data_IF_630621731959
#
_entry.id   IF_630621731959
#
_cell.length_a   1.000
_cell.length_b   1.000
_cell.length_c   1.000
_cell.angle_alpha   90.00
_cell.angle_beta   90.00
_cell.angle_gamma   90.00
#
_symmetry.space_group_name_H-M   'P 1'
#
loop_
_entity.id
_entity.type
_entity.pdbx_description
1 polymer ?
#
# COMPACT_ATOMS: atom_id res chain seq x y z
N UNK A 1 10.37 -6.58 22.72
CA UNK A 1 10.61 -5.47 21.39
C UNK A 1 9.34 -4.87 21.01
N UNK A 2 8.87 -3.80 21.24
CA UNK A 2 7.59 -3.03 20.40
C UNK A 2 7.51 -3.01 19.01
N UNK A 3 6.73 -3.58 18.09
CA UNK A 3 7.16 -3.83 16.35
C UNK A 3 5.76 -3.19 15.86
N UNK A 4 5.91 -2.89 14.31
CA UNK A 4 5.17 -2.17 14.27
C UNK A 4 5.04 -3.14 12.86
N UNK A 5 3.69 -3.80 12.41
CA UNK A 5 3.74 -4.52 10.75
C UNK A 5 3.24 -4.10 9.99
N UNK A 6 3.96 -3.95 8.97
CA UNK A 6 4.04 -2.77 7.55
C UNK A 6 3.40 -3.74 6.18
N UNK A 7 2.79 -3.19 5.52
CA UNK A 7 2.22 -4.14 4.23
C UNK A 7 2.58 -3.07 2.79
N UNK A 8 3.21 -3.64 2.39
CA UNK A 8 3.44 -2.80 0.76
C UNK A 8 2.44 -2.31 0.02
N UNK A 9 2.35 -0.95 -0.57
CA UNK A 9 1.46 -0.74 -1.97
C UNK A 9 2.25 -1.41 -2.70
N UNK A 10 1.67 -0.55 -3.82
CA UNK A 10 1.67 -1.16 -5.33
C UNK A 10 3.65 -0.68 -6.15
N UNK A 11 3.76 -1.23 -6.63
CA UNK A 11 5.40 -0.52 -7.02
C UNK A 11 5.99 -1.88 -6.84
N UNK A 12 5.71 -2.56 -6.08
CA UNK A 12 6.53 -4.16 -5.64
C UNK A 12 6.29 -5.20 -6.09
N UNK A 13 5.26 -5.26 -7.03
CA UNK A 13 4.77 -6.50 -7.68
C UNK A 13 5.98 -7.20 -8.84
N UNK A 14 6.63 -7.36 -9.38
CA UNK A 14 7.18 -8.86 -10.16
C UNK A 14 6.78 -10.11 -10.29
N UNK A 15 6.85 -10.79 -11.59
CA UNK A 15 6.52 -12.16 -12.11
C UNK A 15 7.63 -12.74 -11.20
N UNK A 16 7.10 -13.55 -10.47
CA UNK A 16 7.86 -15.05 -9.93
C UNK A 16 7.31 -14.70 -8.03
N UNK A 17 7.00 -13.11 -8.25
CA UNK A 17 6.46 -13.18 -6.48
C UNK A 17 5.38 -14.38 -6.05
N UNK A 18 5.96 -14.58 -4.96
CA UNK A 18 5.13 -15.48 -4.33
C UNK A 18 5.17 -16.52 -4.43
N UNK A 19 6.11 -17.31 -5.80
CA UNK A 19 6.25 -18.20 -6.02
C UNK A 19 7.13 -19.47 -5.16
N UNK A 20 8.40 -19.07 -4.56
CA UNK A 20 8.87 -19.43 -3.69
C UNK A 20 8.28 -19.68 -2.37
N UNK A 21 7.70 -18.82 -2.10
CA UNK A 21 6.70 -18.68 -0.91
C UNK A 21 5.63 -20.06 -1.03
N UNK A 22 4.94 -20.52 -1.92
CA UNK A 22 4.00 -21.41 -2.21
C UNK A 22 4.64 -22.72 -2.51
N UNK A 23 6.17 -22.88 -3.07
CA UNK A 23 6.92 -23.74 -2.91
C UNK A 23 7.72 -24.58 -1.80
N UNK A 24 7.68 -23.27 -0.62
CA UNK A 24 8.54 -23.90 0.85
C UNK A 24 6.82 -24.72 1.19
N UNK A 25 5.94 -23.26 1.53
CA UNK A 25 5.10 -23.47 2.44
C UNK A 25 4.01 -24.14 1.86
N UNK A 26 3.18 -25.46 2.73
CA UNK A 26 1.70 -25.31 2.28
C UNK A 26 0.46 -24.61 2.18
N UNK A 27 0.56 -23.72 3.43
CA UNK A 27 0.05 -22.68 3.55
C UNK A 27 -0.26 -21.67 3.34
N UNK A 28 1.16 -20.98 2.40
CA UNK A 28 0.95 -20.07 1.42
C UNK A 28 0.32 -20.62 -0.06
N UNK A 29 0.92 -21.88 -0.12
CA UNK A 29 -0.21 -22.46 -1.43
C UNK A 29 -1.35 -21.92 -1.40
N UNK A 30 -1.87 -22.77 0.08
CA UNK A 30 -3.67 -22.49 0.56
C UNK A 30 -3.78 -21.57 0.29
N UNK A 31 -3.05 -20.10 0.86
CA UNK A 31 -3.70 -18.73 0.50
C UNK A 31 -3.76 -18.54 -0.81
N UNK A 32 -2.68 -18.60 -1.41
CA UNK A 32 -2.93 -18.36 -3.02
C UNK A 32 -4.16 -19.04 -3.71
N UNK A 33 -4.34 -20.15 -3.42
CA UNK A 33 -5.44 -20.99 -3.71
C UNK A 33 -7.25 -20.07 -3.55
N UNK A 34 -7.10 -19.51 -2.27
CA UNK A 34 -7.98 -19.14 -1.51
C UNK A 34 -8.67 -17.86 -2.15
N UNK A 35 -7.47 -17.11 -2.50
CA UNK A 35 -7.41 -15.76 -3.29
C UNK A 35 -8.26 -16.16 -4.65
N UNK A 36 -7.04 -17.14 -5.26
CA UNK A 36 -7.52 -17.36 -7.27
C UNK A 36 -9.34 -17.84 -6.69
N UNK A 37 -9.87 -18.79 -5.77
CA UNK A 37 -10.98 -18.90 -5.87
C UNK A 37 -11.90 -18.20 -5.26
N UNK A 38 -11.40 -16.85 -4.33
CA UNK A 38 -12.14 -15.33 -4.48
C UNK A 38 -12.48 -14.53 -5.26
N UNK A 39 -11.48 -14.54 -6.08
CA UNK A 39 -11.59 -13.80 -7.12
C UNK A 39 -12.28 -14.49 -8.66
N UNK A 40 -12.08 -15.71 -8.73
CA UNK A 40 -12.60 -16.64 -9.91
C UNK A 40 -11.85 -16.43 -10.99
N UNK A 41 -10.47 -15.90 -10.31
CA UNK A 41 -9.17 -15.90 -11.58
C UNK A 41 -8.10 -16.42 -10.91
N UNK A 42 -6.84 -17.05 -11.89
CA UNK A 42 -6.00 -17.59 -11.68
C UNK A 42 -4.74 -16.94 -11.31
N UNK A 43 -5.11 -15.75 -10.22
CA UNK A 43 -3.84 -14.45 -9.88
C UNK A 43 -2.59 -15.13 -9.68
N UNK A 44 -2.53 -16.20 -8.98
CA UNK A 44 -1.52 -16.66 -8.51
C UNK A 44 -0.83 -17.40 -9.81
N UNK A 45 -1.45 -18.07 -10.90
CA UNK A 45 -0.39 -18.13 -12.16
C UNK A 45 0.21 -16.84 -12.66
N UNK A 46 -0.50 -15.86 -12.58
CA UNK A 46 -0.21 -13.85 -13.22
C UNK A 46 0.96 -13.68 -12.31
N UNK A 47 1.14 -14.40 -11.10
CA UNK A 47 1.81 -13.81 -9.77
C UNK A 47 3.31 -14.78 -9.99
N UNK A 48 2.97 -15.87 -10.64
CA UNK A 48 4.37 -16.49 -10.83
C UNK A 48 4.84 -16.69 -11.87
N UNK A 49 4.07 -16.74 -13.16
CA UNK A 49 4.27 -16.77 -14.71
C UNK A 49 4.20 -15.38 -15.35
N UNK A 50 3.55 -14.37 -15.22
CA UNK A 50 3.13 -13.30 -15.91
C UNK A 50 2.21 -13.63 -17.02
N UNK A 51 1.88 -12.54 -17.54
CA UNK A 51 3.15 -11.34 -18.24
C UNK A 51 2.98 -10.23 -17.43
N UNK A 52 4.70 -9.56 -17.22
CA UNK A 52 4.23 -8.14 -16.62
C UNK A 52 3.60 -7.33 -16.90
N UNK A 53 2.78 -7.44 -18.18
CA UNK A 53 2.14 -6.02 -18.76
C UNK A 53 0.90 -6.59 -17.53
N UNK A 54 0.20 -7.28 -17.76
CA UNK A 54 -0.95 -7.76 -16.64
C UNK A 54 -0.88 -7.76 -15.53
N UNK A 55 0.11 -8.09 -14.77
CA UNK A 55 0.30 -8.26 -13.03
C UNK A 55 0.70 -6.53 -13.14
N UNK A 56 1.08 -5.79 -14.19
CA UNK A 56 1.43 -4.27 -13.58
C UNK A 56 0.14 -3.99 -13.76
N UNK A 57 -1.19 -4.25 -14.62
CA UNK A 57 -2.42 -3.64 -14.33
C UNK A 57 -2.97 -3.71 -12.46
N UNK A 58 -3.82 -2.23 -12.40
CA UNK A 58 -3.63 -2.18 -11.15
C UNK A 58 -4.66 -2.93 -10.55
N UNK A 59 -5.56 -3.36 -10.97
CA UNK A 59 -6.86 -4.17 -10.75
C UNK A 59 -6.43 -5.97 -10.98
N UNK A 60 -4.82 -6.19 -11.13
CA UNK A 60 -4.14 -7.22 -10.22
C UNK A 60 -3.46 -7.00 -9.61
N UNK A 61 -2.82 -6.34 -9.93
CA UNK A 61 -1.25 -5.90 -9.04
C UNK A 61 -2.02 -5.58 -7.46
N UNK A 62 -3.17 -5.03 -7.01
CA UNK A 62 -3.75 -4.87 -5.82
C UNK A 62 -4.06 -6.06 -5.14
N UNK A 63 -4.68 -7.07 -5.28
CA UNK A 63 -5.15 -8.37 -4.97
C UNK A 63 -3.30 -9.70 -4.71
N UNK A 64 -2.63 -9.06 -5.80
CA UNK A 64 -1.40 -9.80 -5.88
C UNK A 64 -0.59 -9.81 -4.68
N UNK A 65 -0.36 -8.20 -4.24
CA UNK A 65 0.37 -7.61 -3.58
C UNK A 65 -0.36 -8.07 -1.99
N UNK A 66 -1.54 -8.06 -1.78
CA UNK A 66 -2.11 -8.43 -0.59
C UNK A 66 -2.38 -10.12 -0.57
N UNK A 67 -2.52 -10.68 -1.41
CA UNK A 67 -2.10 -12.41 -1.52
C UNK A 67 -0.84 -12.72 -0.75
N UNK A 68 0.39 -12.06 -1.36
CA UNK A 68 1.91 -11.98 -0.95
C UNK A 68 1.93 -11.87 0.17
N UNK A 69 1.63 -10.66 0.70
CA UNK A 69 1.40 -10.24 2.08
C UNK A 69 0.82 -11.23 3.17
N UNK A 70 -0.60 -11.47 2.55
CA UNK A 70 -0.79 -12.45 3.77
C UNK A 70 -0.66 -13.94 3.60
N UNK A 71 0.08 -14.50 2.73
CA UNK A 71 1.07 -15.49 2.43
C UNK A 71 2.07 -15.63 3.26
N UNK A 72 2.73 -14.50 3.72
CA UNK A 72 3.63 -14.09 4.57
C UNK A 72 2.85 -14.41 5.82
N UNK A 73 1.90 -14.03 6.31
CA UNK A 73 1.55 -13.68 7.68
C UNK A 73 0.79 -15.67 8.06
N UNK A 74 -0.21 -16.16 7.46
CA UNK A 74 -0.21 -17.40 7.21
C UNK A 74 0.65 -18.32 7.33
N UNK A 75 1.64 -17.83 6.82
CA UNK A 75 3.05 -19.04 6.84
C UNK A 75 3.37 -18.73 8.56
N UNK A 76 3.64 -17.06 8.67
CA UNK A 76 3.81 -17.05 10.22
C UNK A 76 3.04 -17.82 11.17
N UNK A 77 1.59 -17.83 10.92
CA UNK A 77 0.51 -18.50 11.93
C UNK A 77 1.06 -19.84 12.30
N UNK A 78 0.72 -20.42 10.70
CA UNK A 78 0.93 -22.23 11.01
C UNK A 78 2.32 -22.92 11.33
N UNK A 79 3.39 -21.94 11.09
CA UNK A 79 4.63 -22.88 11.32
C UNK A 79 4.76 -22.53 12.72
N UNK A 80 4.87 -21.08 12.92
CA UNK A 80 5.44 -20.44 14.33
C UNK A 80 4.49 -20.11 15.44
N UNK A 81 2.96 -20.59 14.97
CA UNK A 81 2.10 -19.60 16.19
C UNK A 81 1.91 -18.66 16.39
N UNK A 82 2.52 -17.73 15.20
CA UNK A 82 2.29 -16.28 15.15
C UNK A 82 0.90 -15.64 15.68
N UNK A 83 0.73 -14.75 16.09
CA UNK A 83 -0.01 -13.99 16.54
C UNK A 83 0.12 -12.53 16.47
N UNK A 84 -0.92 -11.94 15.51
CA UNK A 84 -0.46 -10.31 15.25
C UNK A 84 -0.66 -9.73 16.22
N UNK A 85 -2.11 -9.97 17.52
CA UNK A 85 -2.60 -9.32 18.09
C UNK A 85 -1.58 -8.92 19.71
N UNK A 86 -0.35 -10.27 19.65
CA UNK A 86 0.70 -10.05 20.48
C UNK A 86 1.97 -9.70 20.13
N UNK A 87 2.21 -9.60 18.80
CA UNK A 87 3.54 -9.35 18.32
C UNK A 87 3.25 -8.17 18.00
N UNK A 88 2.36 -7.19 17.46
CA UNK A 88 2.51 -6.06 16.87
C UNK A 88 1.59 -5.14 17.78
N UNK A 89 2.33 -4.13 18.31
CA UNK A 89 1.54 -2.67 18.36
C UNK A 89 0.65 -2.01 18.00
N UNK A 90 1.52 -1.85 16.67
CA UNK A 90 0.28 -1.44 15.30
C UNK A 90 0.70 -1.94 14.10
N UNK A 91 -0.42 -1.96 13.22
CA UNK A 91 -0.01 -2.77 12.13
C UNK A 91 -0.94 -1.02 11.28
N UNK A 92 0.28 -0.87 9.45
CA UNK A 92 -0.36 -0.13 8.52
C UNK A 92 -0.26 -1.07 7.46
N UNK A 93 -0.54 -0.06 6.24
CA UNK A 93 0.42 -0.25 5.01
C UNK A 93 0.42 0.62 3.90
N UNK A 94 0.37 0.76 3.30
CA UNK A 94 0.69 1.96 2.23
C UNK A 94 -0.35 1.38 0.91
N UNK A 95 -1.06 2.42 0.89
CA UNK A 95 -2.21 2.44 0.13
C UNK A 95 -2.96 1.40 0.00
N UNK A 96 -3.04 0.13 -0.62
CA UNK A 96 -3.53 -1.03 -1.11
C UNK A 96 -2.81 -1.90 0.21
N UNK A 97 -2.06 -1.54 0.68
CA UNK A 97 -1.27 -2.02 1.94
C UNK A 97 -2.76 -1.97 3.12
N UNK A 98 -3.13 -0.65 3.52
CA UNK A 98 -3.75 -0.60 4.56
C UNK A 98 -5.29 -2.00 4.73
N UNK A 99 -5.57 -2.11 3.24
CA UNK A 99 -6.31 -3.66 3.22
C UNK A 99 -5.48 -4.66 3.95
N UNK A 100 -4.46 -4.88 3.71
CA UNK A 100 -4.09 -6.16 3.82
C UNK A 100 -3.39 -5.92 5.30
N UNK A 101 -3.32 -5.07 5.74
CA UNK A 101 -2.76 -4.82 7.02
C UNK A 101 -4.38 -5.39 8.22
N UNK A 102 -5.44 -4.82 7.63
CA UNK A 102 -6.30 -4.98 8.15
C UNK A 102 -6.94 -6.51 7.93
N UNK A 103 -6.85 -7.16 7.04
CA UNK A 103 -7.21 -8.96 7.31
C UNK A 103 -5.96 -9.44 7.91
N UNK A 104 -4.41 -8.88 7.99
CA UNK A 104 -3.75 -9.44 8.96
C UNK A 104 -3.97 -9.09 10.03
N UNK A 105 -4.58 -8.37 10.72
CA UNK A 105 -5.17 -7.91 11.78
C UNK A 105 -6.50 -8.48 11.91
N UNK A 106 -6.98 -9.40 11.12
CA UNK A 106 -8.46 -9.61 11.55
C UNK A 106 -9.54 -9.23 11.26
N UNK A 107 -9.72 -7.81 10.51
CA UNK A 107 -10.90 -6.89 10.61
C UNK A 107 -11.80 -7.58 9.60
N UNK A 108 -10.68 -8.00 8.66
CA UNK A 108 -11.16 -8.82 7.05
C UNK A 108 -10.79 -10.03 6.65
N UNK A 109 -11.75 -11.09 6.14
CA UNK A 109 -11.43 -12.23 5.66
C UNK A 109 -10.84 -12.30 4.31
N UNK A 110 -9.61 -13.23 3.73
CA UNK A 110 -8.85 -13.32 2.69
C UNK A 110 -9.43 -12.67 1.89
N UNK A 111 -10.64 -13.25 1.39
CA UNK A 111 -11.63 -13.23 0.51
C UNK A 111 -12.10 -11.67 0.22
N UNK A 112 -12.80 -11.24 1.40
CA UNK A 112 -13.20 -10.37 1.33
C UNK A 112 -12.50 -9.34 1.03
N UNK A 113 -11.31 -9.67 1.61
CA UNK A 113 -9.96 -8.37 1.28
C UNK A 113 -9.38 -7.87 -0.58
N UNK A 114 -9.41 -9.48 -0.68
CA UNK A 114 -9.07 -9.85 -2.10
C UNK A 114 -10.38 -9.41 -2.82
N UNK A 115 -11.28 -9.43 -2.99
CA UNK A 115 -12.60 -8.67 -3.56
C UNK A 115 -12.37 -7.11 -3.69
N UNK A 116 -12.31 -6.58 -2.33
CA UNK A 116 -12.30 -5.04 -2.26
C UNK A 116 -11.00 -4.05 -3.05
N UNK A 117 -9.84 -5.08 -3.25
CA UNK A 117 -8.83 -4.30 -3.34
C UNK A 117 -8.63 -4.77 -5.05
N UNK A 118 -9.83 -5.70 -5.41
CA UNK A 118 -9.83 -6.02 -6.66
C UNK A 118 -11.02 -5.00 -7.09
N UNK A 119 -12.15 -4.46 -6.96
CA UNK A 119 -13.00 -3.30 -6.93
C UNK A 119 -12.25 -2.25 -7.01
N UNK A 120 -11.46 -2.05 -6.01
CA UNK A 120 -10.77 -1.23 -5.85
C UNK A 120 -9.59 -0.40 -7.04
N UNK A 121 -8.71 -1.46 -7.54
CA UNK A 121 -7.78 -1.30 -8.69
C UNK A 121 -8.79 -1.25 -10.14
N UNK A 122 -10.10 -2.48 -10.07
CA UNK A 122 -10.93 -1.89 -11.20
C UNK A 122 -11.73 -0.72 -11.45
N UNK A 123 -11.82 0.18 -10.47
CA UNK A 123 -12.44 1.35 -10.12
C UNK A 123 -11.64 2.54 -10.80
N UNK A 124 -10.41 2.26 -10.19
CA UNK A 124 -9.52 3.86 -10.18
C UNK A 124 -9.22 3.56 -11.38
N UNK A 125 -9.01 2.74 -11.97
CA UNK A 125 -8.47 2.15 -13.88
C UNK A 125 -9.73 3.02 -14.49
N UNK A 126 -10.59 2.71 -14.19
CA UNK A 126 -12.11 3.28 -14.89
C UNK A 126 -12.27 4.33 -14.39
N UNK A 127 -11.99 4.91 -13.34
CA UNK A 127 -12.22 6.60 -13.11
C UNK A 127 -11.71 7.63 -14.06
N UNK A 128 -10.54 7.60 -14.04
CA UNK A 128 -9.90 8.72 -15.61
C UNK A 128 -9.02 7.67 -16.78
N UNK A 129 -9.92 8.31 -18.11
CA UNK A 129 -9.42 7.53 -19.58
C UNK A 129 -7.58 7.62 -19.52
N UNK A 130 -7.38 6.28 -19.92
CA UNK A 130 -5.83 6.14 -20.17
C UNK A 130 -5.03 7.79 -20.95
N UNK A 131 -4.27 8.37 -20.40
CA UNK A 131 -3.00 8.80 -20.65
C UNK A 131 -3.61 10.30 -20.29
N UNK A 132 -4.96 10.58 -19.21
CA UNK A 132 -5.86 11.90 -18.94
C UNK A 132 -4.71 12.00 -17.71
N UNK A 133 -4.54 11.19 -16.98
CA UNK A 133 -3.78 11.63 -15.92
C UNK A 133 -2.38 11.13 -15.72
N UNK A 134 -1.72 11.58 -14.69
CA UNK A 134 -0.24 11.10 -14.65
C UNK A 134 0.20 11.63 -12.95
N UNK A 135 1.11 10.49 -12.85
CA UNK A 135 1.74 10.79 -11.55
C UNK A 135 3.51 11.02 -11.48
N UNK A 136 3.99 11.72 -10.50
CA UNK A 136 5.53 12.33 -10.55
C UNK A 136 5.64 12.62 -9.20
N UNK A 137 7.17 11.52 -9.18
CA UNK A 137 7.49 11.62 -7.55
C UNK A 137 8.88 12.88 -7.88
N UNK A 138 8.82 13.92 -6.86
CA UNK A 138 9.15 15.37 -6.60
C UNK A 138 10.16 14.59 -5.84
N UNK A 139 11.94 14.61 -6.10
CA UNK A 139 12.86 14.63 -5.41
C UNK A 139 13.77 15.53 -4.93
N UNK A 140 13.91 15.62 -3.41
CA UNK A 140 14.48 16.90 -2.49
C UNK A 140 13.33 17.78 -2.36
N UNK A 141 12.45 18.37 -2.51
CA UNK A 141 11.49 18.86 -1.83
C UNK A 141 11.07 18.82 -0.68
N UNK A 142 10.95 19.18 0.21
CA UNK A 142 9.94 19.01 1.52
C UNK A 142 8.45 19.39 1.03
N UNK A 143 7.45 19.18 1.71
CA UNK A 143 6.03 18.93 1.66
C UNK A 143 5.52 20.64 1.40
N UNK A 144 6.15 21.27 1.91
CA UNK A 144 5.76 22.85 1.18
C UNK A 144 5.71 23.27 0.11
N UNK A 145 7.39 23.18 -0.28
CA UNK A 145 7.38 23.41 -1.68
C UNK A 145 6.99 22.24 -2.40
N UNK A 146 6.92 21.20 -2.51
CA UNK A 146 6.35 20.61 -3.02
C UNK A 146 4.96 21.14 -3.37
N UNK A 147 3.94 21.39 -2.56
CA UNK A 147 2.61 21.70 -2.20
C UNK A 147 2.66 23.37 -3.58
N UNK A 148 3.77 23.93 -2.93
CA UNK A 148 3.77 25.29 -3.62
C UNK A 148 4.34 24.49 -5.05
N UNK A 149 4.65 23.66 -5.57
CA UNK A 149 4.86 23.53 -6.93
C UNK A 149 3.95 23.06 -7.80
N UNK A 150 2.76 22.07 -6.69
CA UNK A 150 1.75 21.51 -7.09
C UNK A 150 0.46 22.81 -7.65
N UNK A 151 0.51 23.12 -6.41
CA UNK A 151 -0.44 24.66 -6.82
C UNK A 151 -0.46 25.37 -7.99
N UNK A 152 1.09 25.97 -8.12
CA UNK A 152 1.33 26.35 -9.58
C UNK A 152 1.03 25.88 -10.58
N UNK A 153 1.47 24.79 -10.88
CA UNK A 153 0.98 23.64 -11.75
C UNK A 153 -0.36 23.46 -12.34
N UNK A 154 -1.14 23.40 -11.34
CA UNK A 154 -2.69 23.24 -11.48
C UNK A 154 -2.97 24.05 -12.69
N UNK A 155 -3.01 25.08 -12.63
CA UNK A 155 -3.51 26.35 -13.65
C UNK A 155 -5.04 25.85 -14.38
N UNK A 156 -6.01 25.51 -12.93
CA UNK A 156 -7.14 24.96 -13.50
C UNK A 156 -7.64 23.65 -13.65
N UNK A 157 -6.32 22.74 -13.83
CA UNK A 157 -6.28 21.45 -13.72
C UNK A 157 -5.99 20.71 -12.51
N UNK A 158 -6.07 19.58 -11.94
CA UNK A 158 -5.73 18.87 -11.21
C UNK A 158 -4.06 18.72 -11.02
N UNK A 159 -3.64 18.58 -9.39
CA UNK A 159 -2.09 18.39 -9.30
C UNK A 159 -2.51 17.88 -8.02
N UNK A 160 -2.62 17.25 -7.29
CA UNK A 160 -2.46 16.60 -5.74
C UNK A 160 -1.53 16.46 -5.16
N UNK A 161 -1.09 16.52 -4.44
CA UNK A 161 -0.25 15.80 -3.40
C UNK A 161 -0.10 14.32 -3.09
N UNK A 162 0.13 13.23 -3.33
CA UNK A 162 -0.53 11.93 -3.85
C UNK A 162 0.27 11.13 -2.30
N UNK A 163 1.36 11.08 -2.20
CA UNK A 163 1.85 10.59 -0.83
C UNK A 163 3.00 11.43 -0.63
N UNK A 164 3.04 11.31 0.90
CA UNK A 164 4.38 11.64 1.18
C UNK A 164 4.98 10.54 2.22
N UNK A 165 6.23 10.06 1.20
CA UNK A 165 6.89 9.14 1.41
C UNK A 165 8.10 9.34 2.55
N UNK A 166 8.60 10.31 2.16
CA UNK A 166 10.05 10.27 3.24
C UNK A 166 10.13 11.65 3.03
N UNK A 167 11.22 12.33 4.28
CA UNK A 167 11.95 13.15 3.75
C UNK A 167 12.33 13.63 2.67
N UNK A 168 12.31 14.68 1.62
CA UNK A 168 12.60 15.13 0.04
C UNK A 168 11.74 13.80 -0.80
N UNK A 169 11.06 12.87 -0.81
CA UNK A 169 10.22 12.10 -1.64
C UNK A 169 8.47 12.30 -1.26
N UNK A 170 8.32 13.25 -2.39
CA UNK A 170 6.38 13.48 -2.80
C UNK A 170 6.07 12.99 -3.59
N UNK A 171 5.23 12.62 -3.94
CA UNK A 171 4.42 12.11 -5.28
C UNK A 171 3.00 13.62 -5.44
N UNK A 172 3.10 13.81 -6.89
CA UNK A 172 1.88 14.63 -7.34
C UNK A 172 1.05 13.56 -8.21
N UNK A 173 0.21 14.14 -8.15
CA UNK A 173 -1.07 13.18 -9.07
C UNK A 173 -2.03 14.17 -9.60
N UNK A 174 -2.35 13.68 -10.82
CA UNK A 174 -3.52 14.33 -11.19
C UNK A 174 -3.68 14.42 -12.40
N UNK A 175 -4.27 15.71 -13.46
CA UNK A 175 -3.76 15.89 -15.06
C UNK A 175 -2.83 15.66 -15.55
N UNK A 176 -2.34 15.10 -16.82
CA UNK A 176 -0.95 15.16 -16.94
C UNK A 176 -0.64 16.08 -17.18
N UNK A 177 -0.91 17.31 -18.14
CA UNK A 177 -0.31 18.11 -18.72
C UNK A 177 0.17 19.40 -17.42
N UNK A 178 -0.90 19.17 -16.15
CA UNK A 178 -0.62 19.89 -14.84
C UNK A 178 0.44 18.78 -14.51
N UNK A 179 0.69 17.53 -13.93
CA UNK A 179 1.55 17.11 -13.70
C UNK A 179 3.00 17.02 -14.17
N UNK A 180 2.91 17.20 -15.64
CA UNK A 180 3.98 17.64 -16.43
C UNK A 180 5.08 19.33 -16.25
N UNK A 181 3.99 20.27 -16.20
CA UNK A 181 4.53 21.68 -15.31
C UNK A 181 4.95 21.36 -13.80
N UNK A 182 4.15 20.31 -13.09
CA UNK A 182 5.14 20.10 -12.05
C UNK A 182 6.18 19.66 -11.74
N UNK A 183 6.90 18.82 -12.97
CA UNK A 183 7.95 18.18 -13.19
C UNK A 183 8.66 19.23 -13.39
N UNK A 184 8.47 20.52 -14.23
CA UNK A 184 9.00 21.45 -14.94
C UNK A 184 9.55 22.47 -13.49
N UNK A 185 8.42 23.02 -13.30
CA UNK A 185 8.47 23.46 -11.84
C UNK A 185 9.60 23.32 -10.95
N UNK A 186 9.54 21.78 -10.68
CA UNK A 186 10.05 21.12 -9.26
C UNK A 186 11.75 21.37 -9.89
N UNK A 187 11.81 21.00 -11.54
CA UNK A 187 13.49 20.85 -11.43
C UNK A 187 14.03 22.57 -12.27
N UNK A 188 13.22 23.37 -11.97
CA UNK A 188 13.67 24.67 -11.83
C UNK A 188 14.03 25.14 -10.69
N UNK A 189 13.21 24.76 -9.78
CA UNK A 189 13.66 24.79 -8.12
C UNK A 189 14.87 23.78 -7.36
N UNK A 190 15.78 23.33 -8.60
CA UNK A 190 17.03 21.82 -8.30
C UNK A 190 16.42 20.74 -8.10
N UNK A 191 15.11 20.12 -7.47
CA UNK A 191 14.70 18.98 -7.45
C UNK A 191 14.95 18.27 -8.31
N UNK A 192 14.71 16.99 -8.21
CA UNK A 192 14.92 15.98 -9.73
C UNK A 192 13.46 15.09 -9.59
N UNK A 193 12.73 15.27 -10.54
CA UNK A 193 11.40 14.84 -11.23
C UNK A 193 11.13 13.84 -11.68
N UNK A 194 10.43 12.82 -11.49
CA UNK A 194 10.45 11.66 -12.75
C UNK A 194 8.88 11.19 -12.65
N UNK A 195 8.51 10.74 -13.78
CA UNK A 195 7.32 11.12 -14.19
C UNK A 195 7.25 8.61 -13.62
N UNK A 196 5.96 8.81 -12.97
CA UNK A 196 6.08 7.46 -13.06
C UNK A 196 5.25 6.57 -13.80
N UNK A 197 5.63 5.48 -14.27
CA UNK A 197 4.92 4.53 -14.98
C UNK A 197 3.68 3.56 -14.65
N UNK A 198 2.57 4.50 -14.15
CA UNK A 198 1.11 4.19 -13.58
C UNK A 198 -0.15 4.29 -14.54
N UNK A 199 -0.35 3.45 -14.22
CA UNK A 199 -2.45 3.47 -15.47
C UNK A 199 -3.34 4.59 -15.07
N UNK A 200 -2.83 5.39 -13.49
CA UNK A 200 -4.49 6.27 -13.72
C UNK A 200 -3.43 6.86 -12.58
N UNK A 201 -4.32 8.18 -12.21
CA UNK A 201 -3.48 9.15 -11.18
C UNK A 201 -4.19 9.11 -9.34
N UNK A 202 -3.50 8.01 -9.02
CA UNK A 202 -4.35 7.72 -7.95
C UNK A 202 -4.09 8.89 -6.92
N UNK A 203 -5.16 8.78 -5.83
CA UNK A 203 -4.70 9.29 -4.65
C UNK A 203 -5.12 11.11 -4.87
N UNK A 204 -5.70 11.17 -5.69
CA UNK A 204 -6.24 12.80 -5.83
C UNK A 204 -7.75 13.19 -6.35
N UNK A 205 -8.19 14.26 -6.32
CA UNK A 205 -9.69 14.33 -6.65
C UNK A 205 -10.09 13.59 -7.42
N UNK A 206 -9.10 13.46 -8.77
CA UNK A 206 -9.71 12.70 -10.20
C UNK A 206 -10.52 11.60 -10.04
N UNK A 207 -10.27 10.33 -8.13
CA UNK A 207 -10.17 9.43 -8.62
C UNK A 207 -11.41 9.19 -7.73
N UNK A 208 -12.89 10.33 -7.67
CA UNK A 208 -13.72 10.61 -7.17
C UNK A 208 -14.72 9.29 -7.63
N UNK A 209 -15.10 9.41 -8.52
CA UNK A 209 -15.14 7.92 -9.31
C UNK A 209 -15.08 6.69 -8.68
N UNK A 210 -13.77 6.79 -8.61
CA UNK A 210 -13.42 5.11 -7.50
C UNK A 210 -13.68 5.60 -6.12
N UNK A 211 -13.81 7.10 -5.50
CA UNK A 211 -14.36 6.96 -4.01
C UNK A 211 -15.74 6.29 -3.59
N UNK A 212 -16.48 6.68 -4.45
CA UNK A 212 -18.19 6.28 -4.90
C UNK A 212 -18.47 4.68 -4.90
N UNK A 213 -17.44 4.22 -5.58
CA UNK A 213 -17.69 2.93 -6.09
C UNK A 213 -16.86 2.22 -4.30
N UNK A 214 -16.14 2.88 -3.64
CA UNK A 214 -15.60 1.87 -2.88
C UNK A 214 -16.34 2.40 -1.56
N UNK A 215 -17.41 3.29 -1.31
CA UNK A 215 -18.68 3.91 -0.55
C UNK A 215 -19.35 2.76 -0.78
N UNK A 216 -19.89 2.84 -1.75
CA UNK A 216 -20.62 1.30 -1.89
C UNK A 216 -20.32 -0.07 -1.06
N UNK A 217 -19.18 -0.62 -1.72
CA UNK A 217 -18.37 -1.36 -1.80
C UNK A 217 -18.23 -1.50 -0.10
N UNK A 218 -17.64 -1.06 0.62
CA UNK A 218 -17.27 -0.80 2.24
C UNK A 218 -18.32 -0.69 2.72
N UNK A 219 -19.65 -0.05 2.10
CA UNK A 219 -20.71 -0.23 2.99
C UNK A 219 -21.49 -1.87 2.75
N UNK A 220 -21.56 -2.48 2.13
CA UNK A 220 -21.76 -3.85 1.97
C UNK A 220 -20.71 -4.72 2.49
N UNK A 221 -19.57 -4.29 2.89
CA UNK A 221 -18.41 -5.68 3.48
C UNK A 221 -19.11 -5.31 5.17
N UNK A 222 -18.84 -6.65 5.67
CA UNK A 222 -18.22 -7.13 7.30
C UNK A 222 -17.17 -6.68 7.47
N UNK A 223 -17.04 -5.73 8.23
CA UNK A 223 -15.61 -5.07 8.68
C UNK A 223 -15.58 -5.20 10.35
N UNK A 224 -14.67 -5.72 11.04
CA UNK A 224 -15.03 -6.52 12.31
C UNK A 224 -13.40 -5.30 12.79
N UNK A 225 -13.92 -5.12 14.02
CA UNK A 225 -12.80 -4.43 14.81
C UNK A 225 -11.07 -4.86 14.57
N UNK A 226 -10.04 -4.34 13.99
CA UNK A 226 -8.82 -5.13 13.80
C UNK A 226 -8.67 -5.56 15.50
N UNK A 227 -7.28 -6.71 15.86
CA UNK A 227 -6.73 -7.21 16.91
C UNK A 227 -5.75 -6.20 17.41
N UNK A 228 -5.51 -4.96 15.90
CA UNK A 228 -4.33 -4.33 16.50
C UNK A 228 -4.73 -3.01 15.59
N UNK A 229 -4.55 -1.91 16.12
CA UNK A 229 -4.85 -0.40 15.94
C UNK A 229 -4.12 -0.20 14.85
N UNK A 230 -4.60 0.08 14.11
CA UNK A 230 -4.51 0.57 11.97
C UNK A 230 -3.77 1.84 12.28
N UNK A 231 -2.98 1.99 11.91
CA UNK A 231 -2.39 3.56 11.83
C UNK A 231 -2.97 3.88 10.09
N UNK A 232 -3.98 4.78 10.05
CA UNK A 232 -4.52 5.04 8.60
C UNK A 232 -3.91 5.92 7.77
N UNK A 233 -3.53 5.92 6.67
CA UNK A 233 -2.73 6.48 5.77
C UNK A 233 -3.22 8.27 5.63
N UNK A 234 -4.91 8.48 5.69
CA UNK A 234 -5.19 9.68 5.13
C UNK A 234 -4.70 10.39 6.75
N UNK A 235 -5.33 9.80 7.85
CA UNK A 235 -5.08 10.24 9.18
C UNK A 235 -3.97 10.71 9.92
N UNK A 236 -2.65 9.47 9.29
CA UNK A 236 -1.26 9.44 10.12
C UNK A 236 -2.21 9.55 11.64
N UNK A 237 -2.92 8.80 11.74
CA UNK A 237 -3.53 8.28 13.09
C UNK A 237 -4.07 6.71 13.69
N UNK A 238 -4.02 6.60 14.88
CA UNK A 238 -4.77 5.34 14.96
C UNK A 238 -5.82 5.09 15.23
N UNK A 239 -6.69 4.29 14.55
CA UNK A 239 -8.34 3.72 14.73
C UNK A 239 -8.21 2.29 14.75
N UNK A 240 -9.46 1.92 15.64
CA UNK A 240 -10.03 0.18 15.90
C UNK A 240 -11.08 0.37 15.44
N UNK A 241 -12.00 1.83 15.17
CA UNK A 241 -13.13 1.93 14.69
C UNK A 241 -13.81 1.27 13.53
N UNK A 242 -14.61 0.30 13.07
CA UNK A 242 -14.86 0.05 12.03
C UNK A 242 -15.54 0.81 11.31
N UNK A 243 -16.51 1.39 11.43
CA UNK A 243 -17.36 2.41 10.60
C UNK A 243 -16.19 3.77 10.35
N UNK A 244 -15.05 4.34 10.96
CA UNK A 244 -13.88 5.18 11.01
C UNK A 244 -13.27 4.73 9.79
N UNK A 245 -13.07 3.79 10.02
CA UNK A 245 -11.88 2.61 9.49
C UNK A 245 -12.76 2.60 8.13
N UNK A 246 -13.97 2.14 7.63
CA UNK A 246 -14.55 2.61 6.24
C UNK A 246 -14.49 3.93 5.70
N UNK A 247 -14.99 5.06 6.46
CA UNK A 247 -14.63 5.98 6.05
C UNK A 247 -13.12 7.10 5.33
N UNK A 248 -12.23 6.27 6.36
CA UNK A 248 -10.75 6.64 5.91
C UNK A 248 -10.54 6.02 4.69
N UNK A 249 -10.71 4.73 4.17
CA UNK A 249 -10.74 3.32 3.33
C UNK A 249 -10.81 4.49 2.27
N UNK A 250 -12.24 5.09 1.65
CA UNK A 250 -13.30 6.07 1.30
C UNK A 250 -11.99 7.33 0.80
N UNK A 251 -11.67 7.84 1.65
CA UNK A 251 -11.03 9.27 1.93
C UNK A 251 -9.68 8.89 0.91
N UNK A 252 -9.06 7.59 1.73
CA UNK A 252 -7.85 7.57 1.10
C UNK A 252 -7.46 7.21 -0.16
N UNK A 253 -8.74 6.96 -1.15
CA UNK A 253 -8.76 6.75 -2.52
C UNK A 253 -8.62 8.08 -3.73
N UNK A 254 -8.68 9.27 -2.96
CA UNK A 254 -8.87 10.52 -3.32
C UNK A 254 -7.63 11.55 -2.21
N UNK A 255 -7.22 10.83 -1.29
CA UNK A 255 -6.58 12.06 -0.88
C UNK A 255 -4.88 11.04 -0.49
N UNK A 256 -3.86 12.15 -0.10
CA UNK A 256 -2.75 11.90 0.27
C UNK A 256 -2.59 10.73 1.16
N UNK A 257 -1.71 9.62 0.90
CA UNK A 257 -1.03 8.99 1.64
C UNK A 257 0.06 9.41 2.51
N UNK A 258 -0.46 9.77 3.47
CA UNK A 258 0.91 10.63 4.77
C UNK A 258 1.95 9.24 5.69
N UNK A 259 2.42 8.87 4.59
CA UNK A 259 3.60 7.37 5.29
C UNK A 259 4.47 7.71 6.02
N UNK A 260 4.78 9.07 6.19
CA UNK A 260 6.42 9.95 6.51
C UNK A 260 5.71 9.92 7.74
N UNK A 261 4.27 10.37 7.92
CA UNK A 261 4.07 10.97 9.37
C UNK A 261 3.22 9.47 10.21
N UNK A 262 3.11 8.61 9.63
CA UNK A 262 2.82 7.21 10.16
C UNK A 262 4.03 6.43 10.65
N UNK A 263 4.55 6.72 9.85
CA UNK A 263 6.24 6.40 10.62
C UNK A 263 6.63 6.87 11.53
N UNK A 264 6.90 8.44 11.57
CA UNK A 264 6.80 8.87 12.54
C UNK A 264 6.33 9.10 13.99
N UNK A 265 4.76 8.58 13.98
CA UNK A 265 3.83 8.47 14.89
C UNK A 265 4.55 6.89 15.47
N UNK A 266 4.88 6.01 14.63
CA UNK A 266 5.56 4.83 15.07
C UNK A 266 6.64 5.12 16.53
N UNK A 267 7.73 5.62 15.82
CA UNK A 267 8.91 6.17 16.30
C UNK A 267 8.30 7.31 17.65
N UNK A 268 7.40 8.10 17.59
CA UNK A 268 7.02 8.63 18.92
C UNK A 268 6.26 8.00 19.70
N UNK A 269 5.94 6.42 19.62
CA UNK A 269 4.94 5.90 20.26
C UNK A 269 6.04 4.60 20.71
N UNK A 270 7.50 4.60 20.90
CA UNK A 270 8.41 3.77 21.25
C UNK A 270 8.61 2.54 20.94
N UNK A 271 8.53 2.60 19.07
CA UNK A 271 8.65 1.65 17.97
C UNK A 271 9.68 1.07 18.23
N UNK A 272 10.43 -0.09 17.79
CA UNK A 272 11.63 -0.32 18.08
C UNK A 272 12.17 -1.01 16.51
N UNK A 273 10.92 -1.75 16.16
CA UNK A 273 11.58 -2.51 14.67
C UNK A 273 10.03 -2.11 14.06
N UNK A 274 10.12 -2.24 12.90
CA UNK A 274 9.35 -1.71 11.82
C UNK A 274 9.32 -3.18 10.74
N UNK A 275 8.31 -4.20 10.23
CA UNK A 275 8.50 -5.24 9.85
C UNK A 275 7.42 -5.14 8.99
N UNK A 276 8.12 -5.12 7.15
CA UNK A 276 7.48 -5.43 5.88
C UNK A 276 7.30 -6.51 5.84
N UNK A 277 5.50 -6.63 5.10
CA UNK A 277 5.30 -8.01 5.31
C UNK A 277 4.83 -8.22 3.90
N UNK A 278 5.61 -9.07 3.09
CA UNK A 278 4.88 -9.47 1.73
C UNK A 278 6.23 -8.97 0.64
N UNK A 279 6.00 -8.40 -0.65
CA UNK A 279 6.71 -8.24 -1.65
C UNK A 279 7.43 -7.42 -1.65
N UNK A 280 8.82 -7.46 -1.98
CA UNK A 280 10.07 -6.09 -1.99
C UNK A 280 10.61 -5.87 -0.53
N UNK A 281 11.25 -4.56 -0.59
CA UNK A 281 11.80 -4.08 0.37
C UNK A 281 11.49 -2.10 0.41
N UNK A 282 10.42 -1.88 0.14
CA UNK A 282 9.96 -0.41 -0.16
C UNK A 282 9.76 0.24 1.38
N UNK A 283 8.84 -0.33 1.49
CA UNK A 283 8.41 0.68 3.11
C UNK A 283 9.87 0.40 4.41
N UNK A 284 10.70 -0.52 4.28
CA UNK A 284 11.95 -0.83 4.85
C UNK A 284 13.04 0.15 4.75
N UNK A 285 13.00 0.53 3.54
CA UNK A 285 13.69 1.36 2.92
C UNK A 285 13.28 3.05 3.28
N UNK A 286 12.12 2.94 2.90
CA UNK A 286 11.56 4.63 3.53
C UNK A 286 11.34 5.14 5.01
N UNK A 287 11.06 3.58 5.56
CA UNK A 287 11.81 3.55 7.47
C UNK A 287 12.53 4.20 7.63
N UNK A 288 13.79 3.50 7.32
CA UNK A 288 15.31 4.30 7.22
C UNK A 288 15.96 5.78 7.11
N UNK A 289 15.42 6.10 6.39
CA UNK A 289 15.38 7.64 5.68
C UNK A 289 14.26 8.70 6.97
N UNK A 290 12.91 7.89 6.99
CA UNK A 290 12.68 9.09 7.84
C UNK A 290 12.74 9.36 9.01
N UNK A 291 13.45 7.85 9.98
CA UNK A 291 13.87 7.83 11.50
C UNK A 291 14.57 6.73 11.31
N UNK A 292 16.06 7.22 11.52
CA UNK A 292 17.32 6.23 11.68
C UNK A 292 16.97 5.82 13.13
N UNK A 293 16.42 6.09 13.87
CA UNK A 293 16.25 5.40 15.41
C UNK A 293 15.41 3.83 15.19
N UNK A 294 14.63 4.05 13.97
CA UNK A 294 14.03 2.48 13.65
C UNK A 294 14.51 1.66 13.39
N UNK A 295 14.71 0.70 13.35
CA UNK A 295 15.09 -1.09 12.47
C UNK A 295 13.87 -1.18 11.81
N UNK A 296 14.23 -0.96 10.67
CA UNK A 296 13.91 -2.09 9.50
C UNK A 296 14.05 -2.98 8.71
N UNK A 297 13.46 -4.38 8.71
CA UNK A 297 13.38 -5.71 7.99
C UNK A 297 12.11 -5.88 7.00
N UNK A 298 12.49 -6.53 5.89
CA UNK A 298 11.38 -7.33 4.82
C UNK A 298 11.09 -8.59 5.38
N UNK A 299 9.83 -9.19 4.75
CA UNK A 299 9.87 -10.69 4.77
C UNK A 299 8.83 -10.67 4.02
N UNK A 300 9.46 -11.61 3.00
CA UNK A 300 9.02 -12.02 1.94
C UNK A 300 9.07 -12.97 1.29
N UNK A 301 10.44 -13.35 1.79
CA UNK A 301 11.21 -14.73 0.72
C UNK A 301 11.10 -16.07 2.10
N UNK A 302 11.39 -16.83 1.61
CA UNK A 302 11.47 -18.18 2.55
C UNK A 302 12.41 -18.21 3.95
N UNK A 303 13.57 -17.61 3.23
CA UNK A 303 14.69 -17.92 4.19
C UNK A 303 14.14 -16.46 5.50
N UNK A 304 13.74 -15.49 4.84
CA UNK A 304 13.22 -13.98 5.67
C UNK A 304 12.11 -14.43 6.57
N UNK A 305 11.08 -15.11 6.19
CA UNK A 305 9.66 -15.91 7.30
C UNK A 305 10.92 -16.61 7.79
N UNK A 306 11.40 -17.38 8.12
CA UNK A 306 12.66 -18.30 8.83
C UNK A 306 13.11 -17.72 9.59
N UNK A 307 14.09 -16.90 9.25
CA UNK A 307 14.56 -15.86 9.98
C UNK A 307 13.86 -14.92 11.04
N UNK A 308 12.54 -14.49 10.73
CA UNK A 308 11.69 -13.93 11.75
C UNK A 308 11.19 -14.57 12.47
N UNK A 309 10.98 -15.86 12.26
CA UNK A 309 10.48 -16.70 13.38
C UNK A 309 11.09 -16.98 13.94
N UNK A 310 12.67 -16.84 14.04
CA UNK A 310 13.33 -16.88 15.17
C UNK A 310 13.57 -16.35 16.46
N UNK A 311 12.90 -15.41 16.09
CA UNK A 311 13.24 -13.71 16.76
C UNK A 311 11.85 -13.35 17.53
N UNK A 312 10.94 -14.24 17.03
CA UNK A 312 9.40 -13.49 17.51
C UNK A 312 9.56 -14.20 18.97
#
# INVERSE_FOLDING_TARGET
>A
MKRAFVFPGQGSQTPGMGQALAAAFPAARQLFEEVDEALSQHLSRLMFEGPESELMLTENAQPALLAASLAVIRVLEREAGFDIARQAAYVAGHSLGEYSALAAAGALSVAEAARLVKRRGQAMQKAVPVGVGAMAALLGLDIEAARAVAEAAAQGQVCDLANDNSPGQIVVSGHRGAVERAVALAMERGARAIMLPVSAPFHCSLMSPAADIMTEALAETALEAPRVPLVANVAAATTSEPAEIKQLLVEQTTRMVRWRESVLLFAANEVEEVVEIGAGRVLAGLVKRIDRTLSARSVGMPAEVEALVQVL
#
